data_IF_241922789320
#
_entry.id   IF_241922789320
#
_cell.length_a   1.000
_cell.length_b   1.000
_cell.length_c   1.000
_cell.angle_alpha   90.00
_cell.angle_beta   90.00
_cell.angle_gamma   90.00
#
_symmetry.space_group_name_H-M   'P 1'
#
loop_
_entity.id
_entity.type
_entity.pdbx_description
1 polymer ?
#
# COMPACT_ATOMS: atom_id res chain seq x y z
N UNK A 1 11.56 -8.03 -0.04
CA UNK A 1 11.85 -9.13 -0.98
C UNK A 1 11.12 -8.54 -2.42
N UNK A 2 11.83 -7.73 -2.72
CA UNK A 2 11.33 -6.82 -3.79
C UNK A 2 11.27 -7.95 -4.88
N UNK A 3 12.03 -8.77 -5.76
CA UNK A 3 12.23 -8.91 -6.74
C UNK A 3 11.82 -10.23 -7.00
N UNK A 4 11.27 -10.69 -5.73
CA UNK A 4 10.62 -12.36 -5.58
C UNK A 4 9.11 -12.04 -5.84
N UNK A 5 8.60 -11.00 -5.06
CA UNK A 5 7.28 -10.42 -5.10
C UNK A 5 7.25 -9.99 -6.60
N UNK A 6 7.77 -9.39 -7.85
CA UNK A 6 7.58 -9.04 -8.73
C UNK A 6 7.54 -10.49 -9.79
N UNK A 7 8.46 -10.97 -9.67
CA UNK A 7 8.75 -12.11 -10.71
C UNK A 7 7.32 -13.03 -10.44
N UNK A 8 6.26 -13.11 -9.24
CA UNK A 8 5.18 -13.71 -8.89
C UNK A 8 4.07 -12.55 -9.68
N UNK A 9 4.28 -11.19 -9.32
CA UNK A 9 3.31 -10.90 -10.15
C UNK A 9 3.26 -10.68 -11.50
N UNK A 10 4.18 -11.07 -12.29
CA UNK A 10 4.57 -10.94 -13.68
C UNK A 10 4.24 -9.31 -14.42
N UNK A 11 4.50 -8.50 -14.17
CA UNK A 11 4.03 -7.01 -14.24
C UNK A 11 3.45 -6.89 -15.78
N UNK A 12 3.91 -7.74 -17.06
CA UNK A 12 3.62 -7.79 -18.20
C UNK A 12 1.76 -8.44 -18.28
N UNK A 13 1.77 -9.14 -17.16
CA UNK A 13 0.38 -9.80 -17.26
C UNK A 13 -0.55 -9.35 -16.63
N UNK A 14 -0.17 -8.90 -15.31
CA UNK A 14 -1.36 -8.76 -14.43
C UNK A 14 -1.23 -6.13 -14.17
N UNK A 15 -2.18 -6.38 -15.04
CA UNK A 15 -2.94 -4.87 -15.14
C UNK A 15 -3.37 -4.24 -14.36
N UNK A 16 -3.95 -4.93 -12.66
CA UNK A 16 -4.43 -4.17 -11.68
C UNK A 16 -3.87 -5.09 -10.29
N UNK A 17 -3.47 -4.14 -9.41
CA UNK A 17 -3.15 -4.58 -8.31
C UNK A 17 -3.49 -4.11 -7.03
N UNK A 18 -4.16 -5.38 -6.46
CA UNK A 18 -4.38 -4.08 -4.75
C UNK A 18 -3.35 -5.07 -3.72
N UNK A 19 -2.75 -3.73 -3.52
CA UNK A 19 -1.58 -3.64 -2.39
C UNK A 19 -2.48 -3.12 -1.24
N UNK A 20 -2.58 -4.31 -0.10
CA UNK A 20 -3.44 -4.20 1.17
C UNK A 20 -2.49 -3.13 2.07
N UNK A 21 -1.12 -3.50 1.91
CA UNK A 21 0.09 -2.67 2.72
C UNK A 21 0.87 -1.95 2.53
N UNK A 22 0.26 -0.96 1.61
CA UNK A 22 1.05 0.12 1.24
C UNK A 22 2.13 0.48 1.35
N UNK A 23 2.49 0.78 2.85
CA UNK A 23 3.60 1.31 3.45
C UNK A 23 4.12 2.36 2.84
N UNK A 24 5.36 2.67 2.46
CA UNK A 24 6.00 3.16 1.74
C UNK A 24 5.70 3.50 0.53
N UNK A 25 5.17 2.55 -0.45
CA UNK A 25 5.24 2.44 -1.83
C UNK A 25 6.38 1.34 -2.72
N UNK A 26 6.98 1.04 -1.64
CA UNK A 26 7.93 0.14 -2.37
C UNK A 26 7.80 -0.80 -3.32
N UNK A 27 6.50 -1.47 -2.85
CA UNK A 27 6.18 -2.54 -3.72
C UNK A 27 5.24 -1.89 -4.97
N UNK A 28 4.10 -1.55 -4.81
CA UNK A 28 3.57 -0.35 -5.43
C UNK A 28 4.37 0.62 -6.81
N UNK A 29 5.48 0.42 -6.54
CA UNK A 29 6.61 1.67 -7.45
C UNK A 29 6.92 0.71 -8.34
N UNK A 30 7.12 -0.52 -7.89
CA UNK A 30 7.91 -1.23 -8.88
C UNK A 30 7.18 -2.39 -9.79
N UNK A 31 6.38 -2.24 -8.71
CA UNK A 31 4.60 -2.99 -9.98
C UNK A 31 4.40 -1.76 -11.44
N UNK A 32 4.30 -0.88 -10.91
CA UNK A 32 4.08 0.24 -11.74
C UNK A 32 5.00 0.76 -12.80
N UNK A 33 6.61 0.69 -12.50
CA UNK A 33 7.58 0.78 -13.20
C UNK A 33 7.69 -0.71 -13.99
N UNK A 34 6.91 -1.68 -13.97
CA UNK A 34 7.61 -2.68 -14.46
C UNK A 34 6.32 -3.56 -15.77
N UNK A 35 5.23 -2.22 -16.07
CA UNK A 35 4.37 -2.18 -16.70
C UNK A 35 3.46 -0.56 -16.89
N UNK A 36 3.60 -0.24 -18.41
CA UNK A 36 3.02 1.07 -18.88
C UNK A 36 1.40 1.09 -18.68
N UNK A 37 0.65 -0.25 -18.73
CA UNK A 37 -0.77 -0.15 -18.61
C UNK A 37 -1.11 -0.71 -16.92
N UNK A 38 -0.23 -0.98 -15.95
CA UNK A 38 -0.54 -1.26 -14.83
C UNK A 38 -1.16 0.27 -14.15
N UNK A 39 -2.12 -0.43 -13.41
CA UNK A 39 -2.80 0.14 -11.96
C UNK A 39 -2.65 -0.13 -10.52
N UNK A 40 -2.75 0.57 -9.46
CA UNK A 40 -2.66 0.48 -8.19
C UNK A 40 -3.72 0.48 -7.39
N UNK A 41 -4.62 0.03 -6.48
CA UNK A 41 -5.36 0.24 -5.41
C UNK A 41 -4.35 0.12 -4.44
N UNK A 42 -3.76 1.17 -3.46
CA UNK A 42 -3.08 1.66 -2.84
C UNK A 42 -3.85 1.37 -1.39
N UNK A 43 -3.81 0.54 -0.71
CA UNK A 43 -4.54 0.52 0.99
C UNK A 43 -3.74 0.72 2.05
N UNK A 44 -3.71 1.49 2.80
CA UNK A 44 -3.25 1.43 4.17
C UNK A 44 -4.26 1.98 5.19
N UNK A 45 -4.00 1.47 6.32
CA UNK A 45 -4.62 1.95 7.42
C UNK A 45 -3.52 3.27 8.82
N UNK A 46 -2.17 3.41 8.14
CA UNK A 46 -1.79 4.17 8.66
C UNK A 46 -2.00 5.84 7.73
N UNK A 47 -2.22 6.88 8.15
CA UNK A 47 -2.27 8.29 7.63
C UNK A 47 -1.31 8.58 7.10
N UNK A 48 0.26 8.21 7.43
CA UNK A 48 1.30 8.71 6.75
C UNK A 48 1.35 7.89 5.95
N UNK A 49 1.02 6.58 5.61
CA UNK A 49 1.30 5.55 4.35
C UNK A 49 0.08 6.01 3.16
N UNK A 50 -1.28 6.55 3.55
CA UNK A 50 -2.20 7.31 2.81
C UNK A 50 -2.05 8.19 2.30
N UNK A 51 -1.00 9.23 2.87
CA UNK A 51 -1.01 10.69 2.37
C UNK A 51 0.34 10.06 1.45
N UNK A 52 1.58 9.38 1.49
CA UNK A 52 2.15 9.11 0.35
C UNK A 52 1.71 8.15 -1.05
N UNK A 53 0.63 7.44 -0.38
CA UNK A 53 -0.41 6.87 -1.58
C UNK A 53 -0.70 8.21 -2.48
N UNK A 54 -1.41 9.00 -1.59
CA UNK A 54 -2.01 10.20 -2.44
C UNK A 54 -1.07 11.28 -3.36
N UNK A 55 0.29 11.40 -2.64
CA UNK A 55 1.35 11.94 -2.96
C UNK A 55 2.01 11.00 -4.71
N UNK A 56 1.94 9.54 -4.59
CA UNK A 56 1.83 8.89 -5.66
C UNK A 56 0.86 8.70 -6.89
N UNK A 57 -0.34 9.08 -6.25
CA UNK A 57 -1.58 8.95 -7.20
C UNK A 57 -1.41 10.85 -7.97
N UNK A 58 -1.07 11.71 -7.29
CA UNK A 58 -0.83 12.52 -8.36
C UNK A 58 0.30 13.12 -8.88
N UNK A 59 1.12 12.31 -8.59
CA UNK A 59 2.15 11.78 -9.95
C UNK A 59 1.92 10.82 -10.91
N UNK A 60 1.06 9.78 -10.59
CA UNK A 60 1.04 8.80 -11.34
C UNK A 60 -0.46 8.83 -11.64
N UNK A 61 -0.76 9.86 -12.86
CA UNK A 61 -2.26 10.00 -12.89
C UNK A 61 -2.79 9.09 -13.61
N UNK A 62 -4.30 8.75 -12.81
CA UNK A 62 -5.07 7.60 -13.35
C UNK A 62 -4.51 6.30 -13.16
N UNK A 63 -3.45 6.13 -12.59
CA UNK A 63 -2.38 4.50 -12.33
C UNK A 63 -2.70 4.35 -10.43
N UNK A 64 -2.64 5.23 -9.96
CA UNK A 64 -2.69 4.80 -8.80
C UNK A 64 -3.97 5.30 -8.22
N UNK A 65 -4.63 4.83 -6.75
CA UNK A 65 -6.31 5.13 -6.38
C UNK A 65 -5.15 5.02 -4.93
N UNK A 66 -5.58 5.91 -3.99
CA UNK A 66 -4.95 5.72 -2.66
C UNK A 66 -6.77 5.31 -1.68
N UNK A 67 -6.34 4.41 -1.17
CA UNK A 67 -7.58 4.14 -0.32
C UNK A 67 -6.74 4.13 1.12
N UNK A 68 -7.52 5.18 2.27
CA UNK A 68 -7.18 5.08 3.96
C UNK A 68 -8.42 3.69 4.36
N UNK A 69 -8.08 2.69 5.08
CA UNK A 69 -8.60 2.19 5.85
C UNK A 69 -7.99 0.54 6.22
N UNK A 70 -8.79 -0.09 6.90
CA UNK A 70 -8.19 -1.43 7.50
C UNK A 70 -8.62 -2.60 6.07
N UNK A 71 -7.56 -3.36 6.06
CA UNK A 71 -7.78 -4.13 5.21
C UNK A 71 -8.76 -5.22 5.44
N UNK A 72 -9.52 -5.49 6.38
CA UNK A 72 -10.64 -5.90 6.85
C UNK A 72 -11.91 -5.12 6.37
N UNK A 73 -11.98 -4.04 6.10
CA UNK A 73 -13.18 -2.94 5.52
C UNK A 73 -12.97 -2.96 3.86
N UNK A 74 -12.30 -3.68 3.32
CA UNK A 74 -11.95 -4.00 2.11
C UNK A 74 -13.39 -4.13 1.28
N UNK A 75 -13.98 -4.66 1.27
CA UNK A 75 -15.57 -4.58 0.80
C UNK A 75 -16.54 -3.09 0.91
N UNK A 76 -16.05 -2.68 1.85
CA UNK A 76 -16.80 -1.00 2.16
C UNK A 76 -16.15 0.17 1.33
N UNK A 77 -14.35 -0.61 1.13
CA UNK A 77 -13.32 0.45 0.48
C UNK A 77 -13.70 0.28 -1.03
N UNK A 78 -13.82 -1.02 -1.54
CA UNK A 78 -14.05 -1.50 -2.97
C UNK A 78 -15.50 -0.37 -3.78
N UNK A 79 -16.35 -0.67 -3.05
CA UNK A 79 -17.59 -0.24 -3.19
C UNK A 79 -17.37 1.07 -2.96
N UNK A 80 -16.65 2.00 -2.23
CA UNK A 80 -16.62 3.55 -2.42
C UNK A 80 -16.06 3.90 -3.83
N UNK A 81 -15.47 3.26 -4.07
CA UNK A 81 -14.01 3.51 -5.54
C UNK A 81 -14.93 2.89 -6.87
N UNK A 82 -16.17 2.19 -6.72
CA UNK A 82 -16.43 1.33 -7.62
C UNK A 82 -15.65 0.40 -8.56
N UNK A 83 -14.87 -0.34 -7.84
CA UNK A 83 -14.18 -1.11 -8.14
C UNK A 83 -15.49 -2.48 -8.64
N UNK A 84 -14.97 -3.13 -10.03
CA UNK A 84 -15.95 -4.00 -10.30
C UNK A 84 -15.40 -5.38 -9.97
N UNK A 85 -16.06 -6.41 -9.59
CA UNK A 85 -16.02 -7.69 -8.95
C UNK A 85 -15.17 -8.32 -10.27
N UNK A 86 -14.03 -9.30 -10.08
CA UNK A 86 -13.13 -9.87 -11.33
C UNK A 86 -12.51 -8.75 -11.89
N UNK A 87 -11.97 -7.55 -11.57
CA UNK A 87 -11.26 -7.17 -12.56
C UNK A 87 -10.18 -5.94 -11.58
N UNK A 88 -9.79 -7.32 -10.66
CA UNK A 88 -7.86 -7.29 -10.19
C UNK A 88 -7.32 -8.51 -10.23
N UNK A 89 -5.88 -8.18 -11.05
CA UNK A 89 -5.57 -9.31 -11.02
C UNK A 89 -4.36 -9.86 -10.10
N UNK A 90 -3.83 -8.73 -9.26
CA UNK A 90 -3.41 -9.18 -8.20
C UNK A 90 -3.88 -8.62 -6.86
N UNK A 91 -3.34 -9.59 -5.74
CA UNK A 91 -3.26 -8.89 -3.89
C UNK A 91 -2.25 -9.31 -3.93
N UNK A 92 -1.43 -8.12 -2.75
CA UNK A 92 -0.40 -8.01 -2.38
C UNK A 92 -0.71 -7.88 -0.50
N UNK A 93 0.16 -8.55 -0.31
CA UNK A 93 0.05 -8.32 1.50
C UNK A 93 1.52 -8.38 2.02
N UNK A 94 1.82 -7.35 2.46
CA UNK A 94 3.19 -7.65 3.07
C UNK A 94 3.37 -6.77 4.91
N UNK A 95 2.81 -8.29 5.24
CA UNK A 95 2.13 -8.03 7.01
C UNK A 95 3.92 -7.72 7.90
N UNK A 96 3.14 -6.76 8.21
CA UNK A 96 4.35 -6.31 9.47
C UNK A 96 4.19 -4.97 9.97
N UNK A 97 5.13 -3.95 10.37
CA UNK A 97 5.26 -3.18 10.55
C UNK A 97 6.37 -2.26 9.53
N UNK A 98 5.72 -1.44 8.99
CA UNK A 98 7.01 0.06 8.55
C UNK A 98 8.29 0.51 8.69
N UNK A 99 9.23 0.58 8.24
CA UNK A 99 10.35 1.13 8.71
C UNK A 99 9.67 2.38 8.92
N UNK A 100 8.81 3.38 8.30
CA UNK A 100 8.86 4.86 8.95
C UNK A 100 8.05 4.61 10.73
N UNK A 101 7.58 3.42 10.82
CA UNK A 101 6.76 3.05 12.30
C UNK A 101 7.92 2.78 13.31
N UNK A 102 8.94 2.36 12.57
CA UNK A 102 10.21 1.93 13.62
C UNK A 102 11.27 3.08 14.06
N UNK A 103 11.02 4.08 13.06
CA UNK A 103 12.36 5.00 12.82
C UNK A 103 11.68 6.07 13.82
N UNK A 104 10.57 6.05 14.01
CA UNK A 104 10.02 7.19 14.37
C UNK A 104 9.27 6.98 15.87
N UNK A 105 10.23 7.56 16.67
CA UNK A 105 10.18 6.92 17.97
C UNK A 105 8.47 7.61 18.91
N UNK A 106 7.99 8.52 18.53
CA UNK A 106 6.75 8.91 19.06
C UNK A 106 5.90 7.68 18.87
N UNK A 107 5.96 6.97 17.79
CA UNK A 107 5.12 5.95 17.27
C UNK A 107 5.24 4.85 18.41
N UNK A 108 5.80 4.73 19.17
CA UNK A 108 6.06 3.72 19.85
C UNK A 108 6.27 2.20 19.56
N UNK A 109 6.53 2.38 18.59
CA UNK A 109 6.66 0.84 17.64
C UNK A 109 8.81 0.72 17.63
N UNK A 110 9.30 1.64 18.15
CA UNK A 110 10.80 1.31 18.20
C UNK A 110 11.20 1.21 19.84
N UNK A 111 12.20 0.07 19.28
CA UNK A 111 12.71 -0.54 20.68
C UNK A 111 14.19 0.15 21.07
N UNK A 112 14.68 1.03 20.22
CA UNK A 112 16.16 1.82 20.13
C UNK A 112 15.88 3.39 20.53
N UNK A 113 14.45 3.88 20.03
CA UNK A 113 14.08 5.25 20.23
C UNK A 113 13.55 5.48 21.47
N UNK A 114 13.53 6.00 21.83
CA UNK A 114 12.33 6.36 23.15
C UNK A 114 11.18 7.10 22.96
N UNK A 115 10.33 6.95 23.46
CA UNK A 115 8.46 7.33 23.13
C UNK A 115 7.54 6.79 23.99
N UNK A 116 6.35 7.19 23.81
CA UNK A 116 4.90 6.86 24.06
C UNK A 116 5.00 5.12 23.91
N UNK A 117 4.37 4.62 24.42
CA UNK A 117 3.78 3.44 24.14
C UNK A 117 2.10 3.25 23.70
N UNK A 118 2.27 3.93 22.65
CA UNK A 118 1.12 3.94 21.74
C UNK A 118 1.22 2.56 20.89
N UNK A 119 2.25 2.72 20.12
CA UNK A 119 1.56 1.24 18.95
C UNK A 119 0.92 1.06 18.28
N UNK A 120 -0.06 2.14 18.28
CA UNK A 120 -1.29 2.36 16.66
C UNK A 120 -0.98 2.38 15.75
N UNK A 121 -0.73 1.92 14.60
CA UNK A 121 -0.78 1.98 13.38
C UNK A 121 -1.61 3.34 12.50
N UNK A 122 -3.15 3.53 13.44
CA UNK A 122 -3.79 4.21 12.87
C UNK A 122 -4.08 5.95 13.48
N UNK A 123 -2.94 6.10 14.61
CA UNK A 123 -2.23 7.54 15.27
C UNK A 123 -2.34 8.60 14.79
#
# INVERSE_FOLDING_TARGET
>A
MKKEVLSLLKPYECKSLLDMTFGAGGHSRAFLEGSPDSSVLALDRDPLAYRLAQELEDEMKGKVTALNGRFSELPQLLGKVKVRPGSLDAVLMDLGVSSMQLDTGQRGFSISLDGPLDMRMDC
#
